data_IF_938279205634
#
_entry.id   IF_938279205634
#
_cell.length_a   1.000
_cell.length_b   1.000
_cell.length_c   1.000
_cell.angle_alpha   90.00
_cell.angle_beta   90.00
_cell.angle_gamma   90.00
#
_symmetry.space_group_name_H-M   'P 1'
#
loop_
_entity.id
_entity.type
_entity.pdbx_description
1 polymer ?
2 non-polymer ?
3 non-polymer ?
4 non-polymer ?
5 water ?
#
# COMPACT_ATOMS: atom_id res chain seq x y z
N UNK A 1 -3.69 -17.78 -20.26
CA UNK A 1 -3.65 -19.20 -19.81
C UNK A 1 -2.24 -19.76 -19.98
N UNK A 2 -1.88 -20.16 -21.20
CA UNK A 2 -0.46 -20.30 -21.52
C UNK A 2 0.30 -18.98 -21.30
N UNK A 3 -0.29 -17.88 -21.74
CA UNK A 3 0.23 -16.54 -21.47
C UNK A 3 0.47 -16.31 -19.96
N UNK A 4 -0.56 -16.60 -19.18
CA UNK A 4 -0.55 -16.39 -17.75
C UNK A 4 0.43 -17.32 -17.06
N UNK A 5 0.39 -18.60 -17.40
CA UNK A 5 1.37 -19.55 -16.88
C UNK A 5 2.80 -19.11 -17.19
N UNK A 6 3.03 -18.65 -18.40
CA UNK A 6 4.32 -18.11 -18.76
C UNK A 6 4.76 -16.98 -17.85
N UNK A 7 3.85 -16.04 -17.60
CA UNK A 7 4.16 -14.88 -16.78
C UNK A 7 4.67 -15.33 -15.42
N UNK A 8 3.91 -16.21 -14.79
CA UNK A 8 4.23 -16.64 -13.45
C UNK A 8 5.48 -17.53 -13.43
N UNK A 9 5.66 -18.36 -14.45
CA UNK A 9 6.84 -19.25 -14.47
C UNK A 9 8.11 -18.48 -14.84
N UNK A 10 8.04 -17.67 -15.89
CA UNK A 10 9.19 -16.86 -16.31
C UNK A 10 9.66 -15.88 -15.22
N UNK A 11 8.72 -15.24 -14.52
CA UNK A 11 9.09 -14.16 -13.58
C UNK A 11 9.12 -14.63 -12.14
N UNK A 12 8.98 -15.96 -11.96
CA UNK A 12 9.08 -16.60 -10.63
C UNK A 12 8.07 -16.11 -9.63
N UNK A 13 6.86 -15.85 -10.12
CA UNK A 13 5.78 -15.38 -9.26
C UNK A 13 5.09 -16.55 -8.58
N UNK A 14 5.35 -16.73 -7.30
CA UNK A 14 4.74 -17.83 -6.57
C UNK A 14 3.53 -17.29 -5.85
N UNK A 15 2.37 -17.89 -6.05
CA UNK A 15 1.13 -17.34 -5.52
C UNK A 15 0.39 -18.42 -4.75
N UNK A 16 -0.11 -18.11 -3.56
CA UNK A 16 -0.99 -19.04 -2.85
C UNK A 16 -2.27 -18.29 -2.51
N UNK A 17 -3.40 -19.00 -2.49
CA UNK A 17 -4.67 -18.38 -2.13
C UNK A 17 -5.81 -18.87 -3.01
N UNK A 18 -7.02 -18.37 -2.80
CA UNK A 18 -8.14 -18.82 -3.60
C UNK A 18 -8.67 -17.69 -4.49
N UNK A 19 -9.17 -18.04 -5.69
CA UNK A 19 -9.74 -17.04 -6.60
C UNK A 19 -8.73 -15.97 -7.00
N UNK A 20 -7.54 -16.39 -7.39
CA UNK A 20 -6.44 -15.49 -7.74
C UNK A 20 -6.70 -14.70 -8.99
N UNK A 21 -6.57 -13.35 -8.91
CA UNK A 21 -6.60 -12.52 -10.11
C UNK A 21 -5.38 -12.82 -10.97
N UNK A 22 -5.55 -12.80 -12.28
CA UNK A 22 -4.40 -12.91 -13.16
C UNK A 22 -3.44 -11.74 -13.03
N UNK A 23 -2.15 -12.03 -13.21
CA UNK A 23 -1.18 -10.96 -13.20
C UNK A 23 -1.33 -10.12 -14.49
N UNK A 24 -0.89 -8.88 -14.45
CA UNK A 24 -0.84 -8.12 -15.69
C UNK A 24 0.56 -8.21 -16.31
N UNK A 25 0.61 -8.31 -17.63
CA UNK A 25 1.86 -8.36 -18.35
C UNK A 25 2.47 -6.96 -18.59
N UNK A 26 1.61 -5.96 -18.75
CA UNK A 26 2.08 -4.64 -19.17
C UNK A 26 1.27 -3.55 -18.47
N UNK A 27 1.82 -2.35 -18.32
CA UNK A 27 0.99 -1.26 -17.77
C UNK A 27 -0.17 -0.86 -18.68
N UNK A 28 -0.02 -1.11 -19.96
CA UNK A 28 -1.09 -0.82 -20.93
C UNK A 28 -2.40 -1.61 -20.67
N UNK A 29 -2.26 -2.88 -20.29
CA UNK A 29 -3.40 -3.67 -19.78
C UNK A 29 -4.28 -2.89 -18.83
N UNK A 30 -3.67 -2.11 -17.93
CA UNK A 30 -4.41 -1.38 -16.89
C UNK A 30 -5.29 -0.31 -17.50
N UNK A 31 -4.91 0.22 -18.64
CA UNK A 31 -5.85 1.14 -19.26
C UNK A 31 -6.99 0.30 -19.83
N UNK A 32 -6.64 -0.80 -20.50
CA UNK A 32 -7.64 -1.62 -21.17
C UNK A 32 -8.57 -2.27 -20.16
N UNK A 33 -8.03 -2.78 -19.06
CA UNK A 33 -8.84 -3.55 -18.10
C UNK A 33 -9.47 -2.72 -16.95
N UNK A 34 -8.73 -1.76 -16.40
CA UNK A 34 -9.19 -0.94 -15.26
C UNK A 34 -9.33 0.54 -15.56
N UNK A 35 -8.91 1.00 -16.73
CA UNK A 35 -9.25 2.37 -17.10
C UNK A 35 -8.60 3.40 -16.16
N UNK A 36 -7.34 3.10 -15.83
CA UNK A 36 -6.42 3.99 -15.11
C UNK A 36 -6.37 5.44 -15.64
N UNK A 37 -6.24 6.38 -14.72
CA UNK A 37 -6.07 7.78 -15.07
C UNK A 37 -4.97 7.96 -16.11
N UNK A 38 -5.27 8.70 -17.18
CA UNK A 38 -4.32 8.86 -18.28
C UNK A 38 -3.04 9.60 -17.88
N UNK A 39 -3.15 10.57 -16.98
CA UNK A 39 -1.96 11.25 -16.50
C UNK A 39 -1.07 10.32 -15.67
N UNK A 40 -1.68 9.60 -14.74
CA UNK A 40 -0.95 8.58 -13.96
C UNK A 40 -0.17 7.63 -14.86
N UNK A 41 -0.85 7.01 -15.83
CA UNK A 41 -0.17 6.10 -16.76
C UNK A 41 0.99 6.79 -17.52
N UNK A 42 0.79 8.04 -17.94
CA UNK A 42 1.88 8.75 -18.61
C UNK A 42 3.03 9.03 -17.63
N UNK A 43 2.70 9.34 -16.38
CA UNK A 43 3.76 9.56 -15.38
C UNK A 43 4.64 8.33 -15.20
N UNK A 44 3.98 7.18 -15.06
CA UNK A 44 4.63 5.88 -14.93
C UNK A 44 5.58 5.63 -16.11
N UNK A 45 5.07 5.80 -17.33
CA UNK A 45 5.89 5.60 -18.52
C UNK A 45 7.03 6.65 -18.66
N UNK A 46 6.73 7.92 -18.41
CA UNK A 46 7.75 8.99 -18.35
C UNK A 46 8.86 8.74 -17.33
N UNK A 47 8.55 8.02 -16.26
CA UNK A 47 9.56 7.69 -15.26
C UNK A 47 10.50 6.60 -15.76
N UNK A 48 10.20 6.06 -16.94
CA UNK A 48 11.03 5.03 -17.56
C UNK A 48 10.60 3.65 -17.11
N UNK A 49 9.46 3.57 -16.44
CA UNK A 49 8.98 2.28 -16.01
C UNK A 49 8.23 1.70 -17.18
N UNK A 50 8.99 1.13 -18.10
CA UNK A 50 8.44 0.58 -19.33
C UNK A 50 7.57 -0.68 -19.11
N UNK A 51 7.92 -1.48 -18.11
CA UNK A 51 7.28 -2.78 -17.86
C UNK A 51 7.14 -3.02 -16.36
N UNK A 52 5.98 -3.52 -15.90
CA UNK A 52 5.94 -3.77 -14.46
C UNK A 52 6.94 -4.83 -14.07
N UNK A 53 7.38 -4.75 -12.83
CA UNK A 53 8.26 -5.74 -12.25
C UNK A 53 7.42 -6.95 -11.83
N UNK A 54 8.07 -8.10 -11.58
CA UNK A 54 7.32 -9.32 -11.21
C UNK A 54 6.33 -9.09 -10.03
N UNK A 55 6.73 -8.34 -8.99
CA UNK A 55 5.83 -8.12 -7.85
C UNK A 55 4.66 -7.21 -8.24
N UNK A 56 4.95 -6.16 -9.00
CA UNK A 56 3.92 -5.32 -9.61
C UNK A 56 2.96 -6.13 -10.46
N UNK A 57 3.48 -7.02 -11.30
CA UNK A 57 2.64 -7.82 -12.18
C UNK A 57 1.51 -8.53 -11.43
N UNK A 58 1.83 -9.12 -10.29
CA UNK A 58 0.82 -9.85 -9.54
C UNK A 58 0.22 -9.07 -8.36
N UNK A 59 0.99 -8.19 -7.73
CA UNK A 59 0.44 -7.48 -6.55
C UNK A 59 -0.65 -6.47 -6.94
N UNK A 60 -0.42 -5.77 -8.05
CA UNK A 60 -1.34 -4.71 -8.44
C UNK A 60 -2.76 -5.22 -8.66
N UNK A 61 -2.91 -6.28 -9.50
CA UNK A 61 -4.29 -6.74 -9.73
C UNK A 61 -4.90 -7.37 -8.48
N UNK A 62 -4.10 -7.97 -7.60
CA UNK A 62 -4.63 -8.45 -6.34
C UNK A 62 -5.28 -7.31 -5.52
N UNK A 63 -4.62 -6.16 -5.41
CA UNK A 63 -5.18 -5.01 -4.66
C UNK A 63 -6.34 -4.37 -5.38
N UNK A 64 -6.27 -4.32 -6.71
CA UNK A 64 -7.32 -3.71 -7.48
C UNK A 64 -8.61 -4.53 -7.25
N UNK A 65 -8.47 -5.84 -7.05
CA UNK A 65 -9.62 -6.72 -6.84
C UNK A 65 -10.08 -6.72 -5.40
N UNK A 66 -9.50 -5.86 -4.57
CA UNK A 66 -9.93 -5.74 -3.19
C UNK A 66 -9.58 -6.92 -2.28
N UNK A 67 -8.48 -7.61 -2.60
CA UNK A 67 -8.07 -8.80 -1.88
C UNK A 67 -6.91 -8.46 -0.98
N UNK A 68 -6.97 -8.91 0.29
CA UNK A 68 -5.85 -8.73 1.19
C UNK A 68 -4.67 -9.53 0.70
N UNK A 69 -3.47 -9.06 1.02
CA UNK A 69 -2.28 -9.47 0.32
C UNK A 69 -1.11 -9.57 1.29
N UNK A 70 -0.37 -10.65 1.18
CA UNK A 70 0.99 -10.68 1.71
C UNK A 70 1.92 -10.80 0.50
N UNK A 71 2.74 -9.77 0.29
CA UNK A 71 3.62 -9.70 -0.86
C UNK A 71 5.06 -9.67 -0.41
N UNK A 72 5.88 -10.57 -0.95
CA UNK A 72 7.29 -10.65 -0.59
C UNK A 72 8.15 -10.63 -1.82
N UNK A 73 9.16 -9.76 -1.79
CA UNK A 73 10.13 -9.68 -2.87
C UNK A 73 11.36 -8.97 -2.34
N UNK A 74 12.56 -9.36 -2.79
CA UNK A 74 13.79 -8.74 -2.26
C UNK A 74 13.80 -7.21 -2.43
N UNK A 75 14.61 -6.52 -1.65
CA UNK A 75 14.95 -5.13 -1.94
C UNK A 75 15.29 -4.90 -3.42
N UNK A 76 14.78 -3.80 -3.99
CA UNK A 76 15.07 -3.49 -5.37
C UNK A 76 14.03 -4.05 -6.32
N UNK A 77 12.93 -4.57 -5.79
CA UNK A 77 11.97 -5.25 -6.64
C UNK A 77 10.87 -4.36 -7.21
N UNK A 78 10.77 -3.11 -6.71
CA UNK A 78 9.70 -2.16 -7.04
C UNK A 78 8.44 -2.32 -6.19
N UNK A 79 8.61 -2.65 -4.91
CA UNK A 79 7.44 -2.84 -4.05
C UNK A 79 6.69 -1.53 -3.79
N UNK A 80 7.38 -0.38 -3.83
CA UNK A 80 6.65 0.89 -3.64
C UNK A 80 5.57 1.11 -4.69
N UNK A 81 5.90 0.93 -5.97
CA UNK A 81 4.90 1.18 -7.02
C UNK A 81 3.82 0.12 -7.03
N UNK A 82 4.21 -1.11 -6.64
CA UNK A 82 3.27 -2.23 -6.48
C UNK A 82 2.07 -1.93 -5.54
N UNK A 83 2.31 -1.15 -4.48
CA UNK A 83 1.16 -0.70 -3.67
C UNK A 83 0.63 0.70 -3.98
N UNK A 84 1.44 1.55 -4.60
CA UNK A 84 1.06 2.94 -4.80
C UNK A 84 0.07 3.13 -5.95
N UNK A 85 0.32 2.38 -7.03
CA UNK A 85 -0.54 2.43 -8.20
C UNK A 85 -1.97 2.00 -7.91
N UNK A 86 -2.16 0.84 -7.29
CA UNK A 86 -3.53 0.43 -6.99
C UNK A 86 -4.22 1.34 -5.97
N UNK A 87 -3.49 1.86 -5.01
CA UNK A 87 -4.06 2.87 -4.11
C UNK A 87 -4.53 4.10 -4.87
N UNK A 88 -3.66 4.67 -5.70
CA UNK A 88 -4.10 5.81 -6.52
C UNK A 88 -5.29 5.47 -7.44
N UNK A 89 -5.22 4.31 -8.08
CA UNK A 89 -6.30 3.88 -8.98
C UNK A 89 -7.64 3.69 -8.25
N UNK A 90 -7.60 3.05 -7.09
CA UNK A 90 -8.80 2.82 -6.29
C UNK A 90 -9.41 4.15 -5.83
N UNK A 91 -8.56 5.06 -5.38
CA UNK A 91 -9.07 6.30 -4.82
C UNK A 91 -9.70 7.20 -5.91
N UNK A 92 -9.30 6.97 -7.16
CA UNK A 92 -9.81 7.65 -8.36
C UNK A 92 -9.49 9.14 -8.50
N UNK A 93 -9.92 9.92 -7.50
CA UNK A 93 -9.80 11.39 -7.54
C UNK A 93 -9.50 11.88 -6.14
N UNK A 94 -8.78 13.02 -6.06
CA UNK A 94 -8.60 13.69 -4.78
C UNK A 94 -9.96 13.93 -4.19
N UNK A 95 -10.08 13.90 -2.87
CA UNK A 95 -11.38 14.12 -2.25
C UNK A 95 -11.18 14.78 -0.89
N UNK A 96 -12.27 15.27 -0.31
CA UNK A 96 -12.23 16.04 0.92
C UNK A 96 -12.77 15.22 2.08
N UNK A 97 -12.45 13.92 2.04
CA UNK A 97 -13.00 12.93 2.97
C UNK A 97 -11.97 12.58 4.05
N UNK A 98 -10.82 13.26 4.07
CA UNK A 98 -9.73 12.87 4.99
C UNK A 98 -9.00 11.67 4.42
N UNK A 99 -8.00 11.15 5.12
CA UNK A 99 -7.12 10.10 4.52
C UNK A 99 -7.88 8.86 4.14
N UNK A 100 -7.70 8.43 2.90
CA UNK A 100 -8.36 7.23 2.39
C UNK A 100 -7.38 6.09 2.22
N UNK A 101 -6.12 6.36 2.53
CA UNK A 101 -5.13 5.32 2.43
C UNK A 101 -4.02 5.67 3.37
N UNK A 102 -3.39 4.64 3.90
CA UNK A 102 -2.43 4.78 4.98
C UNK A 102 -1.31 3.78 4.74
N UNK A 103 -0.08 4.26 4.68
CA UNK A 103 1.05 3.39 4.44
C UNK A 103 1.97 3.50 5.65
N UNK A 104 2.31 2.38 6.25
CA UNK A 104 3.15 2.35 7.43
C UNK A 104 4.52 1.80 7.05
N UNK A 105 5.56 2.51 7.44
CA UNK A 105 6.91 2.11 7.12
C UNK A 105 7.70 2.27 8.41
N UNK A 106 8.84 1.53 8.55
CA UNK A 106 9.57 1.50 9.83
C UNK A 106 10.14 2.84 10.29
N UNK A 107 10.62 3.66 9.37
CA UNK A 107 11.34 4.86 9.78
C UNK A 107 10.95 6.11 9.00
N UNK A 108 11.23 7.27 9.58
CA UNK A 108 11.14 8.54 8.85
C UNK A 108 11.85 8.46 7.48
N UNK A 109 13.08 7.92 7.45
CA UNK A 109 13.86 7.79 6.21
C UNK A 109 13.12 7.03 5.12
N UNK A 110 12.67 5.82 5.47
CA UNK A 110 11.96 4.99 4.51
C UNK A 110 10.60 5.60 4.16
N UNK A 111 9.91 6.16 5.14
CA UNK A 111 8.64 6.86 4.88
C UNK A 111 8.86 8.01 3.90
N UNK A 112 9.89 8.81 4.13
CA UNK A 112 10.12 9.94 3.25
C UNK A 112 10.32 9.51 1.77
N UNK A 113 11.05 8.41 1.55
CA UNK A 113 11.22 7.89 0.18
C UNK A 113 9.90 7.41 -0.47
N UNK A 114 9.05 6.72 0.30
CA UNK A 114 7.74 6.38 -0.23
C UNK A 114 6.96 7.65 -0.58
N UNK A 115 7.03 8.64 0.29
CA UNK A 115 6.30 9.88 0.06
C UNK A 115 6.74 10.55 -1.26
N UNK A 116 8.05 10.62 -1.49
CA UNK A 116 8.56 11.23 -2.72
C UNK A 116 8.15 10.47 -4.00
N UNK A 117 8.19 9.15 -3.94
CA UNK A 117 7.78 8.32 -5.06
C UNK A 117 6.29 8.59 -5.40
N UNK A 118 5.46 8.66 -4.37
CA UNK A 118 4.05 8.96 -4.56
C UNK A 118 3.84 10.34 -5.17
N UNK A 119 4.57 11.32 -4.66
CA UNK A 119 4.45 12.67 -5.14
C UNK A 119 4.77 12.66 -6.63
N UNK A 120 5.88 11.98 -6.98
CA UNK A 120 6.37 12.02 -8.35
C UNK A 120 5.41 11.31 -9.33
N UNK A 121 4.98 10.10 -8.97
CA UNK A 121 4.11 9.33 -9.88
C UNK A 121 2.71 9.93 -9.96
N UNK A 122 2.35 10.75 -9.01
CA UNK A 122 1.01 11.33 -9.05
C UNK A 122 0.97 12.79 -9.50
N UNK A 123 2.11 13.32 -9.94
CA UNK A 123 2.15 14.71 -10.40
C UNK A 123 1.02 15.03 -11.37
N UNK A 124 0.37 16.16 -11.14
CA UNK A 124 -0.71 16.60 -12.02
C UNK A 124 -2.07 15.94 -11.81
N UNK A 125 -2.18 15.01 -10.86
CA UNK A 125 -3.43 14.32 -10.57
C UNK A 125 -4.24 14.97 -9.45
N UNK A 126 -3.59 15.86 -8.70
CA UNK A 126 -4.22 16.54 -7.58
C UNK A 126 -4.30 15.79 -6.26
N UNK A 127 -3.79 14.56 -6.20
CA UNK A 127 -3.77 13.85 -4.90
C UNK A 127 -2.82 14.55 -3.91
N UNK A 128 -3.27 14.65 -2.67
CA UNK A 128 -2.48 15.24 -1.61
C UNK A 128 -1.96 14.13 -0.70
N UNK A 129 -0.64 14.01 -0.67
CA UNK A 129 0.00 12.94 0.04
C UNK A 129 0.88 13.60 1.08
N UNK A 130 0.81 13.11 2.30
CA UNK A 130 1.40 13.81 3.43
C UNK A 130 2.16 12.87 4.33
N UNK A 131 3.14 13.43 5.02
CA UNK A 131 3.68 12.83 6.22
C UNK A 131 3.21 13.80 7.32
N UNK A 132 2.98 13.31 8.53
CA UNK A 132 2.63 14.22 9.60
C UNK A 132 3.81 14.45 10.59
N UNK A 133 4.43 15.61 10.47
CA UNK A 133 5.59 15.96 11.27
C UNK A 133 5.19 16.58 12.60
N UNK A 134 6.17 16.74 13.48
CA UNK A 134 5.97 17.24 14.83
C UNK A 134 5.13 18.50 14.94
N UNK A 135 5.49 19.53 14.18
CA UNK A 135 4.74 20.80 14.19
C UNK A 135 3.27 20.64 13.67
N UNK A 136 3.08 19.79 12.66
CA UNK A 136 1.73 19.48 12.21
C UNK A 136 0.93 18.76 13.31
N UNK A 137 1.60 17.89 14.06
CA UNK A 137 0.98 17.23 15.18
C UNK A 137 0.59 18.30 16.23
N UNK A 138 1.55 19.14 16.59
CA UNK A 138 1.26 20.26 17.48
C UNK A 138 0.08 21.10 16.97
N UNK A 139 0.07 21.41 15.67
CA UNK A 139 -0.99 22.25 15.10
C UNK A 139 -2.33 21.56 14.83
N UNK A 140 -2.38 20.22 14.93
CA UNK A 140 -3.64 19.51 14.69
C UNK A 140 -4.09 19.74 13.25
N UNK A 141 -3.12 19.91 12.35
CA UNK A 141 -3.44 20.26 10.98
C UNK A 141 -4.29 19.18 10.27
N UNK A 142 -4.19 17.93 10.71
CA UNK A 142 -4.95 16.86 10.05
C UNK A 142 -6.00 16.30 10.98
N UNK A 143 -6.34 17.06 12.01
CA UNK A 143 -7.36 16.66 12.97
C UNK A 143 -8.72 16.39 12.33
N UNK A 144 -9.57 15.64 13.04
CA UNK A 144 -10.98 15.47 12.67
C UNK A 144 -11.71 16.82 12.45
N UNK A 145 -11.31 17.88 13.15
CA UNK A 145 -11.97 19.18 12.89
C UNK A 145 -11.24 20.06 11.84
N UNK A 146 -10.46 19.43 10.97
CA UNK A 146 -9.76 20.18 9.93
C UNK A 146 -10.56 20.17 8.62
N UNK A 147 -9.93 20.71 7.57
CA UNK A 147 -10.50 20.75 6.21
C UNK A 147 -10.80 19.36 5.60
N UNK A 148 -9.99 18.37 5.93
CA UNK A 148 -10.10 17.02 5.36
C UNK A 148 -9.69 16.92 3.89
N UNK A 149 -9.04 17.97 3.39
CA UNK A 149 -8.53 17.95 2.06
C UNK A 149 -7.14 17.31 2.06
N UNK A 150 -7.11 16.01 2.29
CA UNK A 150 -5.90 15.21 2.19
C UNK A 150 -6.32 13.78 1.89
N UNK A 151 -5.47 13.05 1.16
CA UNK A 151 -5.90 11.76 0.57
C UNK A 151 -5.13 10.56 1.14
N UNK A 152 -3.81 10.70 1.21
CA UNK A 152 -2.94 9.56 1.50
C UNK A 152 -1.93 9.97 2.55
N UNK A 153 -1.78 9.14 3.59
CA UNK A 153 -0.80 9.39 4.67
C UNK A 153 0.32 8.35 4.64
N UNK A 154 1.57 8.82 4.62
CA UNK A 154 2.71 7.89 4.83
C UNK A 154 3.28 8.15 6.22
N UNK A 155 3.50 7.09 7.02
CA UNK A 155 3.88 7.33 8.40
C UNK A 155 4.59 6.11 9.01
N UNK A 156 5.02 6.27 10.26
CA UNK A 156 5.61 5.21 11.04
C UNK A 156 4.57 4.74 12.05
N UNK A 157 4.77 3.55 12.62
CA UNK A 157 3.84 3.03 13.62
C UNK A 157 3.72 3.97 14.85
N UNK A 158 4.85 4.44 15.38
CA UNK A 158 4.82 5.22 16.63
C UNK A 158 4.15 6.58 16.45
N UNK A 159 4.40 7.19 15.29
CA UNK A 159 3.82 8.50 15.00
C UNK A 159 2.32 8.40 14.86
N UNK A 160 1.88 7.35 14.19
CA UNK A 160 0.46 7.15 13.96
C UNK A 160 -0.25 6.85 15.29
N UNK A 161 0.40 6.07 16.15
CA UNK A 161 -0.20 5.67 17.40
C UNK A 161 -0.26 6.90 18.32
N UNK A 162 0.80 7.69 18.27
CA UNK A 162 0.78 8.94 19.02
C UNK A 162 -0.45 9.78 18.66
N UNK A 163 -0.71 9.93 17.37
CA UNK A 163 -1.90 10.70 16.92
C UNK A 163 -3.23 10.11 17.40
N UNK A 164 -3.38 8.79 17.27
CA UNK A 164 -4.59 8.08 17.67
C UNK A 164 -4.84 8.24 19.16
N UNK A 165 -3.76 8.37 19.95
CA UNK A 165 -3.90 8.34 21.39
C UNK A 165 -4.01 9.71 22.01
N UNK A 166 -3.79 10.76 21.23
CA UNK A 166 -4.00 12.11 21.72
C UNK A 166 -5.45 12.31 22.21
N UNK A 167 -5.66 13.27 23.10
CA UNK A 167 -6.99 13.57 23.60
C UNK A 167 -7.34 15.02 23.28
N UNK A 168 -8.17 15.23 22.25
CA UNK A 168 -8.82 14.17 21.47
C UNK A 168 -7.91 13.73 20.34
N UNK A 169 -8.31 12.67 19.62
CA UNK A 169 -7.45 12.05 18.59
C UNK A 169 -6.96 13.05 17.54
N UNK A 170 -5.67 13.02 17.23
CA UNK A 170 -5.09 13.89 16.22
C UNK A 170 -5.28 13.40 14.79
N UNK A 171 -6.00 12.30 14.61
CA UNK A 171 -6.30 11.80 13.29
C UNK A 171 -7.55 10.92 13.34
N UNK A 172 -8.26 10.85 12.21
CA UNK A 172 -9.47 10.02 12.11
C UNK A 172 -9.24 9.06 10.94
N UNK A 173 -9.38 7.76 11.18
CA UNK A 173 -9.08 6.74 10.18
C UNK A 173 -10.32 6.10 9.61
N UNK A 174 -11.47 6.73 9.86
CA UNK A 174 -12.75 6.18 9.47
C UNK A 174 -12.91 6.00 7.96
N UNK A 175 -12.19 6.76 7.14
CA UNK A 175 -12.31 6.57 5.68
C UNK A 175 -11.18 5.80 5.00
N UNK A 176 -10.24 5.30 5.79
CA UNK A 176 -9.10 4.59 5.22
C UNK A 176 -9.62 3.34 4.51
N UNK A 177 -9.31 3.23 3.24
CA UNK A 177 -9.74 2.06 2.48
C UNK A 177 -8.58 1.08 2.30
N UNK A 178 -7.36 1.60 2.32
CA UNK A 178 -6.18 0.72 2.19
C UNK A 178 -5.21 0.99 3.33
N UNK A 179 -4.85 -0.05 4.07
CA UNK A 179 -3.79 0.04 5.07
C UNK A 179 -2.65 -0.86 4.61
N UNK A 180 -1.52 -0.22 4.29
CA UNK A 180 -0.39 -0.92 3.74
C UNK A 180 0.77 -0.87 4.74
N UNK A 181 1.33 -2.04 5.05
CA UNK A 181 2.53 -2.13 5.87
C UNK A 181 3.71 -2.50 4.97
N UNK A 182 4.68 -1.59 4.90
CA UNK A 182 5.86 -1.79 4.10
C UNK A 182 7.00 -2.25 5.02
N UNK A 183 7.84 -3.15 4.51
CA UNK A 183 8.88 -3.80 5.33
C UNK A 183 8.32 -4.46 6.60
N UNK A 184 7.27 -5.26 6.42
CA UNK A 184 6.68 -6.04 7.50
C UNK A 184 7.65 -6.97 8.22
N UNK A 185 8.56 -7.58 7.48
CA UNK A 185 9.53 -8.48 8.12
C UNK A 185 10.31 -7.68 9.15
N UNK A 186 10.75 -6.48 8.80
CA UNK A 186 11.55 -5.71 9.74
C UNK A 186 10.70 -5.35 10.97
N UNK A 187 9.53 -4.78 10.73
CA UNK A 187 8.64 -4.37 11.79
C UNK A 187 8.30 -5.52 12.78
N UNK A 188 8.03 -6.73 12.27
CA UNK A 188 7.72 -7.83 13.18
C UNK A 188 8.96 -8.33 13.90
N UNK A 189 10.12 -7.78 13.57
CA UNK A 189 11.36 -8.24 14.21
C UNK A 189 11.94 -7.21 15.17
N UNK A 190 11.61 -5.94 14.94
CA UNK A 190 12.09 -4.86 15.80
C UNK A 190 11.29 -4.80 17.09
N UNK A 191 9.97 -4.68 16.98
CA UNK A 191 9.09 -4.76 18.14
C UNK A 191 8.46 -6.13 18.25
N UNK A 194 4.35 -6.49 20.45
CA UNK A 194 4.75 -5.08 20.36
C UNK A 194 4.20 -4.36 19.13
N UNK A 195 4.83 -4.57 17.98
CA UNK A 195 4.30 -4.06 16.74
C UNK A 195 2.93 -4.73 16.48
N UNK A 196 2.82 -6.00 16.82
CA UNK A 196 1.58 -6.76 16.61
C UNK A 196 0.37 -6.09 17.26
N UNK A 197 0.57 -5.57 18.47
CA UNK A 197 -0.50 -4.91 19.19
C UNK A 197 -0.81 -3.52 18.64
N UNK A 198 0.23 -2.80 18.21
CA UNK A 198 0.03 -1.52 17.53
C UNK A 198 -0.87 -1.72 16.32
N UNK A 199 -0.49 -2.68 15.48
CA UNK A 199 -1.24 -2.95 14.27
C UNK A 199 -2.69 -3.36 14.57
N UNK A 200 -2.90 -4.05 15.69
CA UNK A 200 -4.26 -4.37 16.10
C UNK A 200 -5.06 -3.10 16.39
N UNK A 201 -4.46 -2.16 17.13
CA UNK A 201 -5.16 -0.93 17.49
C UNK A 201 -5.34 -0.01 16.27
N UNK A 202 -4.31 0.10 15.44
CA UNK A 202 -4.52 0.77 14.16
C UNK A 202 -5.71 0.17 13.39
N UNK A 203 -5.68 -1.13 13.11
CA UNK A 203 -6.76 -1.71 12.32
C UNK A 203 -8.11 -1.47 13.00
N UNK A 204 -8.14 -1.54 14.34
CA UNK A 204 -9.41 -1.35 15.05
C UNK A 204 -9.97 0.04 14.78
N UNK A 205 -9.07 1.00 14.55
CA UNK A 205 -9.47 2.40 14.31
C UNK A 205 -9.99 2.63 12.86
N UNK A 206 -9.60 1.72 11.96
CA UNK A 206 -9.97 1.77 10.56
C UNK A 206 -11.31 1.08 10.33
N UNK A 207 -12.40 1.83 10.50
CA UNK A 207 -13.74 1.27 10.62
C UNK A 207 -14.50 1.27 9.29
N UNK A 208 -13.86 1.72 8.21
CA UNK A 208 -14.53 1.75 6.91
C UNK A 208 -14.96 0.36 6.50
N UNK A 209 -16.18 0.26 5.97
CA UNK A 209 -16.66 -0.99 5.41
C UNK A 209 -15.75 -1.44 4.27
N UNK A 210 -14.95 -0.52 3.74
CA UNK A 210 -14.13 -0.83 2.58
C UNK A 210 -12.69 -1.27 2.90
N UNK A 211 -12.28 -1.21 4.17
CA UNK A 211 -10.85 -1.32 4.49
C UNK A 211 -10.24 -2.65 4.03
N UNK A 212 -9.10 -2.57 3.37
CA UNK A 212 -8.36 -3.78 3.07
C UNK A 212 -6.93 -3.58 3.52
N UNK A 213 -6.23 -4.68 3.81
CA UNK A 213 -4.84 -4.64 4.29
C UNK A 213 -3.89 -5.34 3.32
N UNK A 214 -2.71 -4.77 3.16
CA UNK A 214 -1.71 -5.42 2.36
C UNK A 214 -0.41 -5.34 3.15
N UNK A 215 0.27 -6.48 3.29
CA UNK A 215 1.56 -6.48 3.95
C UNK A 215 2.67 -6.76 2.93
N UNK A 216 3.65 -5.86 2.88
CA UNK A 216 4.79 -6.00 2.01
C UNK A 216 6.04 -6.27 2.86
N UNK A 217 6.88 -7.18 2.37
CA UNK A 217 8.09 -7.56 3.10
C UNK A 217 9.18 -7.93 2.13
N UNK A 218 10.43 -7.80 2.57
CA UNK A 218 11.56 -8.14 1.74
C UNK A 218 11.76 -9.64 1.66
N UNK A 219 11.39 -10.34 2.73
CA UNK A 219 11.66 -11.76 2.81
C UNK A 219 10.40 -12.49 3.17
N UNK A 220 10.23 -13.66 2.57
CA UNK A 220 9.08 -14.51 2.86
C UNK A 220 9.30 -15.27 4.18
N UNK A 221 8.82 -14.66 5.28
CA UNK A 221 9.17 -15.01 6.68
C UNK A 221 8.03 -15.56 7.53
N UNK A 222 8.39 -16.32 8.56
CA UNK A 222 7.46 -17.26 9.21
C UNK A 222 6.26 -16.64 9.95
N UNK A 223 6.54 -15.72 10.88
CA UNK A 223 5.49 -15.11 11.70
C UNK A 223 4.77 -13.96 11.01
N UNK A 224 5.26 -13.56 9.84
CA UNK A 224 4.52 -12.63 9.01
C UNK A 224 3.55 -13.51 8.23
N UNK A 225 4.06 -14.60 7.69
CA UNK A 225 3.19 -15.53 7.00
C UNK A 225 2.05 -15.98 7.91
N UNK A 226 2.37 -16.41 9.14
CA UNK A 226 1.37 -17.01 10.03
C UNK A 226 0.45 -15.95 10.61
N UNK A 227 0.97 -14.75 10.80
CA UNK A 227 0.16 -13.63 11.25
C UNK A 227 -0.91 -13.28 10.22
N UNK A 228 -0.52 -13.27 8.95
CA UNK A 228 -1.43 -12.96 7.87
C UNK A 228 -2.49 -14.03 7.65
N UNK A 229 -2.10 -15.29 7.61
CA UNK A 229 -3.04 -16.38 7.44
C UNK A 229 -4.06 -16.38 8.56
N UNK A 230 -3.66 -15.79 9.69
CA UNK A 230 -4.44 -15.79 10.91
C UNK A 230 -5.30 -14.54 11.03
N UNK A 231 -4.75 -13.39 10.61
CA UNK A 231 -5.42 -12.11 10.78
C UNK A 231 -6.11 -11.55 9.53
N UNK A 232 -5.54 -11.77 8.37
CA UNK A 232 -6.10 -11.17 7.18
C UNK A 232 -7.24 -12.05 6.67
N UNK A 233 -8.14 -11.47 5.89
CA UNK A 233 -9.29 -12.19 5.43
C UNK A 233 -9.00 -12.79 4.05
N UNK A 234 -9.09 -14.11 3.93
CA UNK A 234 -8.95 -14.76 2.61
C UNK A 234 -7.66 -14.30 1.93
N UNK A 235 -6.56 -14.27 2.66
CA UNK A 235 -5.33 -13.70 2.12
C UNK A 235 -4.79 -14.36 0.83
N UNK A 236 -4.17 -13.54 -0.01
CA UNK A 236 -3.44 -14.05 -1.14
C UNK A 236 -1.96 -13.78 -0.85
N UNK A 237 -1.12 -14.80 -0.94
CA UNK A 237 0.31 -14.61 -0.77
C UNK A 237 1.01 -14.60 -2.13
N UNK A 238 1.81 -13.57 -2.37
CA UNK A 238 2.62 -13.53 -3.59
C UNK A 238 4.06 -13.39 -3.14
N UNK A 239 4.94 -14.21 -3.69
CA UNK A 239 6.35 -14.16 -3.37
C UNK A 239 7.15 -14.35 -4.67
N UNK A 240 8.21 -13.57 -4.87
CA UNK A 240 9.07 -13.70 -6.04
C UNK A 240 10.31 -14.54 -5.71
N UNK A 241 10.49 -15.66 -6.40
CA UNK A 241 11.62 -16.54 -6.13
C UNK A 241 12.87 -15.88 -6.68
N UNK A 242 14.03 -16.30 -6.18
CA UNK A 242 15.30 -15.64 -6.53
C UNK A 242 15.73 -16.07 -7.91
#
# INVERSE_FOLDING_TARGET
>A
SMKINFLRNKHKIHVQGTDLPDPIATFQQLDQEYKINSRLLQNILDAGFQMPTPIQMQAIPVMLHGRELLASAPTGSGKTLAFSIPILMQLKQPANKGFRALIISPTRELASQIHRELIKISEGTGFRIHMIHKAAVAAKKFGPKSSKKFDILVTTPNRLIYLLKQDPPGIDLASVEWLVVDESDKLFEDGKTGFRDQLASIFLACTSHKVRRAMFSATFAYDVEQWCKLNLDNVISVSIGARNS
#
